data_IF_414349434295
#
_entry.id   IF_414349434295
#
_cell.length_a   1.000
_cell.length_b   1.000
_cell.length_c   1.000
_cell.angle_alpha   90.00
_cell.angle_beta   90.00
_cell.angle_gamma   90.00
#
_symmetry.space_group_name_H-M   'P 1'
#
loop_
_entity.id
_entity.type
_entity.pdbx_description
1 polymer ?
#
# COMPACT_ATOMS: atom_id res chain seq x y z
N UNK A 1 4.65 8.89 -33.53
CA UNK A 1 5.29 8.06 -32.74
C UNK A 1 4.69 8.46 -31.77
N UNK A 2 4.27 7.29 -31.04
CA UNK A 2 3.62 7.03 -29.70
C UNK A 2 3.83 7.76 -28.61
N UNK A 3 3.00 8.88 -27.87
CA UNK A 3 3.72 9.83 -26.76
C UNK A 3 3.66 8.72 -25.60
N UNK A 4 3.90 7.54 -24.71
CA UNK A 4 3.82 7.58 -23.50
C UNK A 4 3.86 8.58 -22.79
N UNK A 5 2.44 8.86 -22.60
CA UNK A 5 2.50 9.65 -21.10
C UNK A 5 2.44 9.07 -19.84
N UNK A 6 3.68 9.73 -19.12
CA UNK A 6 3.67 9.32 -17.68
C UNK A 6 2.72 10.31 -17.19
N UNK A 7 1.92 8.75 -16.69
CA UNK A 7 0.50 9.48 -15.67
C UNK A 7 1.20 9.67 -14.78
N UNK A 8 1.87 10.75 -14.19
CA UNK A 8 2.07 11.30 -12.84
C UNK A 8 0.52 12.05 -12.18
N UNK A 9 -0.03 10.53 -11.29
CA UNK A 9 -1.04 11.13 -10.68
C UNK A 9 -0.57 11.98 -9.78
N UNK A 10 -1.69 13.18 -10.32
CA UNK A 10 -0.54 14.50 -9.34
C UNK A 10 -1.28 13.67 -7.81
N UNK A 11 -0.53 14.20 -6.48
CA UNK A 11 -0.50 13.46 -4.98
C UNK A 11 -1.49 14.35 -4.73
N UNK A 12 -2.54 13.77 -3.79
CA UNK A 12 -3.48 14.10 -3.14
C UNK A 12 -2.97 15.97 -2.45
N UNK A 13 -4.53 16.90 -2.49
CA UNK A 13 -3.56 17.53 -1.43
C UNK A 13 -3.26 17.47 0.02
N UNK A 14 -2.00 17.98 0.11
CA UNK A 14 -1.09 17.35 1.45
C UNK A 14 -0.51 15.80 1.49
N UNK A 15 -0.24 15.27 0.42
CA UNK A 15 0.59 14.12 0.12
C UNK A 15 1.94 14.97 0.77
N UNK A 16 2.63 14.06 1.51
CA UNK A 16 4.19 14.66 1.64
C UNK A 16 5.16 13.84 0.76
N UNK A 17 5.61 14.98 0.58
CA UNK A 17 6.13 14.15 -0.97
C UNK A 17 7.61 13.55 -0.35
N UNK A 18 8.25 13.66 0.65
CA UNK A 18 9.03 13.13 1.16
C UNK A 18 8.81 11.45 1.64
N UNK A 19 7.46 11.02 1.30
CA UNK A 19 7.20 9.86 1.26
C UNK A 19 7.42 9.05 -0.05
N UNK A 20 7.51 9.69 -0.86
CA UNK A 20 7.25 9.07 -2.16
C UNK A 20 8.47 8.08 -2.48
N UNK A 21 9.86 8.46 -1.79
CA UNK A 21 11.07 7.26 -2.55
C UNK A 21 10.46 6.08 -1.57
N UNK A 22 9.98 5.88 -0.43
CA UNK A 22 9.72 4.87 0.43
C UNK A 22 8.28 3.89 -0.24
N UNK A 23 7.32 4.62 -0.49
CA UNK A 23 6.30 4.25 -2.03
C UNK A 23 6.93 3.65 -2.71
N UNK A 24 7.80 4.04 -3.59
CA UNK A 24 8.19 3.71 -4.92
C UNK A 24 9.16 2.48 -4.20
N UNK A 25 10.00 2.33 -3.02
CA UNK A 25 10.05 0.69 -2.51
C UNK A 25 9.47 -0.18 -2.27
N UNK A 26 8.39 -0.04 -2.03
CA UNK A 26 7.50 -1.43 -2.21
C UNK A 26 7.70 -1.91 -3.55
N UNK A 27 7.74 -3.41 -3.29
CA UNK A 27 7.26 -4.43 -3.58
C UNK A 27 6.43 -5.52 -3.27
N UNK A 28 5.50 -6.44 -5.13
CA UNK A 28 5.07 -7.34 -4.24
C UNK A 28 5.70 -8.64 -3.92
N UNK A 29 5.06 -9.13 -2.87
CA UNK A 29 5.77 -10.49 -2.14
C UNK A 29 6.58 -11.44 -2.81
N UNK A 30 7.59 -11.73 -3.19
CA UNK A 30 7.85 -12.89 -3.93
C UNK A 30 8.05 -12.17 -5.38
N UNK A 31 7.80 -11.62 -6.13
CA UNK A 31 8.09 -10.62 -6.96
C UNK A 31 9.04 -9.70 -6.91
N UNK A 32 9.37 -9.02 -8.09
CA UNK A 32 10.30 -7.80 -8.49
C UNK A 32 8.97 -6.55 -9.08
N UNK A 33 7.64 -7.03 -9.34
CA UNK A 33 6.85 -6.11 -9.47
C UNK A 33 6.38 -4.77 -8.51
N UNK A 34 6.67 -3.61 -8.61
CA UNK A 34 6.34 -2.32 -7.53
C UNK A 34 4.60 -2.56 -7.21
N UNK A 35 4.40 -2.36 -5.77
CA UNK A 35 3.22 -2.06 -5.39
C UNK A 35 2.28 -1.07 -5.90
N UNK A 36 3.03 -0.11 -6.31
CA UNK A 36 2.21 1.19 -6.50
C UNK A 36 2.15 1.87 -7.77
N UNK A 37 3.03 1.21 -8.20
CA UNK A 37 2.75 1.09 -9.96
C UNK A 37 2.27 0.31 -10.41
N UNK A 38 1.05 -0.66 -9.87
CA UNK A 38 -0.26 -1.42 -10.64
C UNK A 38 -1.21 -0.96 -9.29
N UNK A 39 -1.71 -0.31 -8.58
CA UNK A 39 -2.14 -0.07 -7.38
C UNK A 39 -2.48 1.14 -6.39
N UNK A 40 -3.91 1.43 -5.80
CA UNK A 40 -3.50 2.48 -5.37
C UNK A 40 -3.38 2.56 -3.75
N UNK A 41 -2.07 2.89 -3.22
CA UNK A 41 -1.50 2.82 -2.25
C UNK A 41 -1.89 3.91 -1.48
N UNK A 42 -2.66 3.82 0.10
CA UNK A 42 -2.95 4.41 0.97
C UNK A 42 -2.66 4.55 2.26
N UNK A 43 -2.25 5.26 2.90
CA UNK A 43 -2.79 4.66 4.25
C UNK A 43 -4.12 4.97 5.22
N UNK A 44 -4.13 4.00 6.03
CA UNK A 44 -5.09 3.16 6.19
C UNK A 44 -4.97 2.51 7.60
N UNK A 45 -6.52 2.52 8.13
CA UNK A 45 -6.54 2.20 9.65
C UNK A 45 -6.68 0.49 9.21
N UNK A 46 -6.11 -0.53 10.42
CA UNK A 46 -5.83 -1.58 10.11
C UNK A 46 -6.18 -1.77 11.40
N UNK A 47 -6.99 -3.22 12.06
CA UNK A 47 -7.09 -4.27 13.09
C UNK A 47 -6.75 -5.44 13.09
N UNK A 48 -6.33 -5.96 13.85
CA UNK A 48 -5.92 -7.47 14.27
C UNK A 48 -7.40 -8.65 14.39
N UNK A 49 -7.88 -8.99 13.75
CA UNK A 49 -9.04 -10.18 14.22
C UNK A 49 -8.02 -11.19 14.25
N UNK A 50 -8.15 -11.94 15.60
CA UNK A 50 -7.42 -13.31 15.71
C UNK A 50 -5.76 -13.62 15.12
N UNK A 51 -5.92 -14.19 13.87
CA UNK A 51 -4.77 -14.68 13.63
C UNK A 51 -4.55 -13.42 12.72
N UNK A 52 -4.98 -13.02 11.83
CA UNK A 52 -5.10 -12.33 10.24
C UNK A 52 -4.97 -10.69 10.65
N UNK A 53 -4.73 -9.81 10.13
CA UNK A 53 -5.06 -8.51 10.06
C UNK A 53 -6.28 -7.97 9.17
N UNK A 54 -6.88 -6.97 9.15
CA UNK A 54 -7.94 -6.25 8.17
C UNK A 54 -7.38 -4.97 8.28
N UNK A 55 -7.62 -4.49 7.01
CA UNK A 55 -7.55 -3.30 6.87
C UNK A 55 -8.80 -2.77 5.95
N UNK A 56 -9.03 -1.11 6.22
CA UNK A 56 -9.93 -0.27 5.77
C UNK A 56 -10.35 0.10 4.31
N UNK A 57 -10.84 -0.46 3.91
CA UNK A 57 -10.58 -0.03 2.20
C UNK A 57 -12.13 0.57 1.72
N UNK A 58 -12.01 1.67 1.68
CA UNK A 58 -13.54 2.22 1.42
C UNK A 58 -14.56 2.25 2.24
N UNK A 59 -14.46 1.87 3.68
CA UNK A 59 -15.34 2.23 4.59
C UNK A 59 -15.72 1.00 5.38
N UNK A 60 -15.12 -0.01 4.78
CA UNK A 60 -15.39 -1.61 4.90
C UNK A 60 -13.88 -2.50 5.16
N UNK A 61 -14.21 -3.20 6.17
CA UNK A 61 -13.21 -3.92 6.59
C UNK A 61 -12.56 -5.51 5.87
N UNK A 62 -11.32 -5.50 5.27
CA UNK A 62 -11.11 -6.48 4.54
C UNK A 62 -9.43 -7.50 5.19
N UNK A 63 -10.07 -8.57 4.67
CA UNK A 63 -8.83 -9.73 5.42
C UNK A 63 -7.68 -9.31 4.46
N UNK A 64 -6.44 -9.14 5.11
CA UNK A 64 -4.90 -8.79 4.22
C UNK A 64 -4.85 -10.24 4.27
N UNK A 65 -4.50 -10.58 2.96
CA UNK A 65 -3.83 -12.21 3.26
C UNK A 65 -2.56 -12.18 3.23
N UNK A 66 -1.98 -13.30 3.74
CA UNK A 66 -1.17 -13.32 4.69
C UNK A 66 0.37 -13.00 3.57
N UNK A 67 0.21 -13.62 2.33
CA UNK A 67 1.40 -13.62 1.65
C UNK A 67 1.38 -12.06 0.70
N UNK A 68 0.42 -11.61 1.34
CA UNK A 68 0.54 -9.62 0.87
C UNK A 68 1.09 -8.70 1.81
N UNK A 69 1.39 -9.51 2.94
CA UNK A 69 1.92 -8.28 4.15
C UNK A 69 3.60 -8.58 4.15
N UNK A 70 4.35 -7.31 4.06
CA UNK A 70 5.22 -7.05 4.03
C UNK A 70 6.25 -6.95 5.38
N UNK A 71 6.91 -7.33 5.41
CA UNK A 71 7.64 -7.11 6.67
C UNK A 71 8.37 -5.89 6.57
N UNK A 72 8.12 -5.04 6.79
CA UNK A 72 8.64 -3.58 7.12
C UNK A 72 8.49 -3.12 8.28
N UNK A 73 9.89 -2.46 8.98
CA UNK A 73 9.63 -1.94 9.94
C UNK A 73 10.45 -0.25 10.27
N UNK A 74 10.33 0.16 8.26
CA UNK A 74 10.06 1.33 8.31
C UNK A 74 9.73 2.03 7.57
N UNK A 75 8.40 2.08 8.13
CA UNK A 75 6.76 2.38 7.70
C UNK A 75 6.82 4.39 8.17
N UNK A 76 7.03 5.11 7.30
CA UNK A 76 6.59 6.52 7.63
C UNK A 76 5.88 7.06 8.28
N UNK A 77 4.61 6.45 7.58
CA UNK A 77 3.25 7.03 7.58
C UNK A 77 2.89 7.37 8.98
N UNK A 78 3.07 6.78 9.95
CA UNK A 78 2.39 6.38 11.05
C UNK A 78 1.03 5.28 11.39
N UNK A 79 0.69 5.22 10.45
CA UNK A 79 -0.38 4.42 10.06
C UNK A 79 -0.18 2.84 8.81
N UNK A 80 -0.80 1.91 9.09
CA UNK A 80 -1.06 0.95 8.28
C UNK A 80 -1.12 1.92 6.41
N UNK A 81 -0.15 0.66 5.68
CA UNK A 81 -0.50 1.19 4.02
C UNK A 81 -0.83 -0.27 3.17
N UNK A 82 -1.93 0.24 2.51
CA UNK A 82 -2.96 -0.86 1.85
C UNK A 82 -2.42 -0.52 0.38
N UNK A 83 -2.14 -1.40 -0.45
CA UNK A 83 -2.25 -1.17 -1.99
C UNK A 83 -3.38 -2.25 -2.33
N UNK A 84 -4.34 -1.62 -3.21
CA UNK A 84 -5.32 -2.25 -3.70
C UNK A 84 -5.64 -1.90 -4.56
N UNK A 85 -6.56 -3.08 -5.66
CA UNK A 85 -7.19 -2.50 -7.08
C UNK A 85 -8.28 -3.37 -7.12
N UNK A 86 -9.77 -3.01 -8.14
CA UNK A 86 -10.41 -3.48 -8.06
C UNK A 86 -10.44 -4.89 -8.54
N UNK A 87 -9.48 -5.60 -9.43
CA UNK A 87 -9.30 -6.93 -9.80
C UNK A 87 -8.60 -7.78 -9.41
N UNK A 88 -7.69 -7.00 -8.79
CA UNK A 88 -6.26 -8.03 -7.28
C UNK A 88 -6.75 -7.92 -6.06
N UNK A 89 -7.81 -7.17 -5.61
CA UNK A 89 -7.60 -6.75 -4.19
C UNK A 89 -6.74 -6.38 -3.58
N UNK A 90 -6.53 -6.70 -2.35
CA UNK A 90 -5.12 -5.88 -1.82
C UNK A 90 -3.84 -6.66 -2.10
N UNK A 91 -2.95 -6.24 -2.60
CA UNK A 91 -2.06 -6.68 -3.72
C UNK A 91 -0.36 -6.46 -2.58
N UNK A 92 -0.40 -5.68 -1.68
CA UNK A 92 1.19 -5.09 -0.92
C UNK A 92 -0.30 -4.56 0.51
N UNK A 93 0.20 -4.99 1.82
CA UNK A 93 0.05 -4.51 3.45
C UNK A 93 1.28 -4.16 3.98
N UNK A 94 1.23 -3.49 5.01
CA UNK A 94 3.07 -2.99 5.44
C UNK A 94 1.61 -2.02 6.89
N UNK A 95 2.29 -3.22 8.23
CA UNK A 95 1.37 -2.62 9.10
C UNK A 95 2.01 -1.42 9.72
N UNK A 96 1.81 -0.71 10.50
CA UNK A 96 2.28 0.47 11.06
C UNK A 96 3.80 0.31 12.26
N UNK A 97 4.50 1.30 12.16
CA UNK A 97 6.11 0.63 12.29
C UNK A 97 5.05 1.34 14.33
N UNK A 98 5.23 -0.06 14.96
CA UNK A 98 4.96 0.10 16.35
C UNK A 98 6.25 0.27 16.77
N UNK A 99 6.47 1.50 17.77
CA UNK A 99 7.29 2.87 18.33
C UNK A 99 8.12 1.49 19.34
#
# INVERSE_FOLDING_TARGET
MLLAGTAIADPPPNADPALAPWFRSLVEPGTSISCCSVSDCRATDYRVEGDHYEALIGGAWFAVPPDKILQRTDNPTGRAVVCWTPRRGIVCFVRATES
#
